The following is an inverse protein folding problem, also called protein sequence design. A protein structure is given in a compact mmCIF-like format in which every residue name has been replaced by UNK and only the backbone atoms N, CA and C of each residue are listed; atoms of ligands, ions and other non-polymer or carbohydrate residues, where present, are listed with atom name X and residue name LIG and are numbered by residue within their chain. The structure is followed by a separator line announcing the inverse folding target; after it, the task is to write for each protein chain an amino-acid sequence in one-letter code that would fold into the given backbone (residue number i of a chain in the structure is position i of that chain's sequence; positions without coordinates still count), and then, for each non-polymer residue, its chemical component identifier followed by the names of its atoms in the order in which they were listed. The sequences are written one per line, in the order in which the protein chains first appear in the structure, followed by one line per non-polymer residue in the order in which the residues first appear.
data_IF_984552453767
#
_entry.id   IF_984552453767
#
_cell.length_a   1.000
_cell.length_b   1.000
_cell.length_c   1.000
_cell.angle_alpha   90.00
_cell.angle_beta   90.00
_cell.angle_gamma   90.00
#
_symmetry.space_group_name_H-M   'P 1'
#
loop_
_entity.id
_entity.type
_entity.pdbx_description
1 polymer ?
#
# COMPACT_ATOMS: atom_id res chain seq x y z
N UNK A 1 36.45 -2.12 -68.90
CA UNK A 1 35.21 -0.74 -68.11
C UNK A 1 33.79 -0.81 -68.66
N UNK A 2 32.70 -0.70 -67.93
CA UNK A 2 31.26 -0.58 -67.82
C UNK A 2 30.53 -1.72 -67.66
N UNK A 3 29.60 -1.21 -66.99
CA UNK A 3 28.86 -1.88 -65.66
C UNK A 3 27.65 -2.29 -65.63
N UNK A 4 26.45 -3.27 -65.56
CA UNK A 4 25.73 -3.69 -65.69
C UNK A 4 24.62 -4.09 -64.44
N UNK A 5 24.40 -4.15 -63.29
CA UNK A 5 23.80 -4.84 -62.18
C UNK A 5 22.10 -5.11 -62.36
N UNK A 6 21.97 -6.34 -62.30
CA UNK A 6 20.74 -6.33 -61.62
C UNK A 6 20.07 -7.16 -60.56
N UNK A 7 19.71 -6.18 -59.68
CA UNK A 7 18.84 -6.61 -58.65
C UNK A 7 18.75 -8.02 -58.12
N UNK A 8 18.89 -8.25 -57.32
CA UNK A 8 18.19 -9.24 -56.17
C UNK A 8 17.04 -8.64 -55.71
N UNK A 9 15.85 -9.11 -55.51
CA UNK A 9 14.64 -8.40 -54.73
C UNK A 9 14.91 -9.53 -53.19
N UNK A 10 15.11 -8.61 -52.29
CA UNK A 10 15.32 -9.85 -51.11
C UNK A 10 13.57 -9.43 -50.41
N UNK A 11 13.01 -10.67 -50.31
CA UNK A 11 11.76 -10.63 -50.08
C UNK A 11 11.44 -10.70 -48.49
N UNK A 12 11.35 -9.48 -47.81
CA UNK A 12 11.81 -9.50 -46.16
C UNK A 12 10.55 -10.32 -45.71
N UNK A 13 10.55 -11.17 -45.47
CA UNK A 13 9.65 -11.73 -44.72
C UNK A 13 9.25 -11.18 -43.24
N UNK A 14 8.03 -10.68 -42.97
CA UNK A 14 7.49 -10.29 -41.77
C UNK A 14 7.84 -11.44 -40.82
N UNK A 15 8.54 -11.64 -39.93
CA UNK A 15 8.26 -12.32 -38.68
C UNK A 15 7.79 -11.97 -37.78
N UNK A 16 6.08 -12.10 -37.48
CA UNK A 16 5.03 -12.15 -36.35
C UNK A 16 5.73 -12.13 -35.45
N UNK A 17 6.17 -11.36 -34.68
CA UNK A 17 6.75 -11.67 -33.33
C UNK A 17 5.52 -11.28 -32.39
N UNK A 18 5.13 -12.55 -31.73
CA UNK A 18 4.04 -13.27 -30.75
C UNK A 18 4.83 -12.89 -29.97
N UNK A 19 4.14 -11.56 -28.88
CA UNK A 19 4.41 -11.30 -27.77
C UNK A 19 4.38 -11.94 -27.07
N UNK A 20 4.70 -12.26 -25.85
CA UNK A 20 3.92 -13.30 -24.60
C UNK A 20 3.19 -12.74 -24.10
N UNK A 21 1.98 -12.01 -24.53
CA UNK A 21 1.20 -11.55 -23.62
C UNK A 21 0.92 -12.24 -21.63
N UNK A 22 1.31 -11.52 -21.20
CA UNK A 22 2.19 -11.71 -19.39
C UNK A 22 0.02 -11.46 -19.08
N UNK A 23 -0.38 -11.82 -18.92
CA UNK A 23 -2.19 -11.84 -18.36
C UNK A 23 -1.51 -11.50 -16.49
N UNK A 24 -1.82 -10.08 -16.76
CA UNK A 24 -2.08 -9.53 -15.14
C UNK A 24 -3.33 -10.16 -14.72
N UNK A 25 -3.28 -10.75 -13.73
CA UNK A 25 -4.01 -11.54 -12.79
C UNK A 25 -4.94 -9.96 -12.38
N UNK A 26 -6.46 -10.65 -12.72
CA UNK A 26 -7.21 -8.82 -11.76
C UNK A 26 -6.82 -8.73 -10.56
N UNK A 27 -7.18 -7.78 -10.09
CA UNK A 27 -7.13 -7.59 -8.66
C UNK A 27 -8.29 -8.24 -8.04
N UNK A 28 -8.04 -9.32 -6.94
CA UNK A 28 -8.83 -10.17 -6.46
C UNK A 28 -9.56 -9.36 -5.40
N UNK A 29 -10.98 -9.18 -5.63
CA UNK A 29 -11.98 -8.32 -5.13
C UNK A 29 -12.51 -8.78 -3.81
N UNK A 30 -11.87 -9.98 -3.33
CA UNK A 30 -12.21 -11.16 -1.90
C UNK A 30 -10.86 -10.35 -1.03
N UNK A 31 -10.23 -9.77 -1.74
CA UNK A 31 -8.71 -9.38 -0.82
C UNK A 31 -9.03 -8.22 -0.24
N UNK A 32 -9.28 -7.74 1.18
CA UNK A 32 -9.36 -6.49 1.40
C UNK A 32 -7.90 -6.05 2.35
N UNK A 33 -8.11 -4.76 3.02
CA UNK A 33 -7.10 -4.41 4.05
C UNK A 33 -8.13 -3.42 4.84
N UNK A 34 -8.29 -3.98 6.07
CA UNK A 34 -9.13 -3.57 7.04
C UNK A 34 -8.71 -2.98 8.04
N UNK A 35 -8.90 -1.59 8.73
CA UNK A 35 -9.01 -0.94 9.36
C UNK A 35 -9.56 -0.66 10.13
N UNK A 36 -9.54 -1.15 11.59
CA UNK A 36 -10.73 -0.33 12.71
C UNK A 36 -9.34 0.47 13.90
N UNK A 37 -9.53 1.31 14.43
CA UNK A 37 -9.58 2.10 15.42
C UNK A 37 -10.69 2.08 16.79
N UNK A 38 -10.05 1.39 17.41
CA UNK A 38 -10.39 1.84 19.06
C UNK A 38 -10.36 2.63 19.87
N UNK A 39 -10.97 3.71 20.40
CA UNK A 39 -10.65 4.88 21.32
C UNK A 39 -10.51 4.55 22.52
N UNK A 40 -9.50 4.61 23.48
CA UNK A 40 -9.67 4.55 25.04
C UNK A 40 -10.00 2.95 25.18
N UNK A 41 -10.73 2.59 26.21
CA UNK A 41 -10.53 0.98 26.31
C UNK A 41 -12.05 0.76 26.08
N UNK A 42 -12.70 0.99 24.51
CA UNK A 42 -13.57 0.03 24.62
C UNK A 42 -13.00 -1.43 23.74
N UNK A 43 -12.51 -1.77 23.66
CA UNK A 43 -12.06 -2.97 23.21
C UNK A 43 -10.54 -3.47 23.88
N UNK A 44 -10.86 -3.57 25.09
CA UNK A 44 -9.68 -4.47 26.39
C UNK A 44 -9.01 -5.57 26.04
N UNK A 45 -9.75 -6.34 24.91
CA UNK A 45 -8.80 -7.03 24.66
C UNK A 45 -7.88 -7.05 23.76
N UNK A 46 -7.77 -5.58 23.01
CA UNK A 46 -6.79 -5.60 22.03
C UNK A 46 -5.84 -4.38 23.00
N UNK A 47 -6.18 -3.87 24.30
CA UNK A 47 -5.04 -3.04 24.58
C UNK A 47 -5.76 -1.48 24.76
N UNK A 48 -5.59 -0.12 25.04
CA UNK A 48 -6.50 0.86 25.05
C UNK A 48 -5.76 1.73 23.59
N UNK A 49 -6.69 2.62 22.79
CA UNK A 49 -6.65 3.01 22.22
C UNK A 49 -5.47 2.59 21.18
N UNK A 50 -6.34 1.44 20.60
CA UNK A 50 -5.57 0.58 19.34
C UNK A 50 -6.28 0.47 18.14
N UNK A 51 -5.29 0.43 16.96
CA UNK A 51 -5.51 -0.04 15.96
C UNK A 51 -5.80 -1.57 15.74
N UNK A 52 -7.10 -2.31 15.07
CA UNK A 52 -6.94 -3.61 15.16
C UNK A 52 -6.80 -3.76 13.20
N UNK A 53 -6.08 -4.38 12.86
CA UNK A 53 -5.51 -4.45 11.26
C UNK A 53 -5.81 -5.82 10.68
N UNK A 54 -6.37 -6.19 9.48
CA UNK A 54 -6.39 -6.91 8.80
C UNK A 54 -5.74 -6.59 7.24
N UNK A 55 -4.96 -7.40 6.61
CA UNK A 55 -4.32 -7.85 5.49
C UNK A 55 -4.94 -9.06 4.89
N UNK A 56 -5.55 -8.81 3.94
CA UNK A 56 -5.94 -10.25 3.03
C UNK A 56 -5.55 -9.48 1.92
N UNK A 57 -4.92 -8.58 1.14
CA UNK A 57 -4.10 -8.44 0.08
C UNK A 57 -2.95 -8.40 0.57
N UNK A 58 -2.38 -8.49 0.75
CA UNK A 58 -0.90 -9.42 0.84
C UNK A 58 -0.08 -8.88 -0.09
N UNK A 59 0.13 -6.95 0.15
CA UNK A 59 0.84 -6.00 -0.43
C UNK A 59 1.81 -5.29 0.42
N UNK A 60 1.79 -4.51 0.22
CA UNK A 60 2.87 -3.40 0.78
C UNK A 60 2.04 -2.30 1.85
N UNK A 61 0.66 -2.59 1.81
CA UNK A 61 -0.20 -1.60 2.30
C UNK A 61 0.49 -1.16 3.84
N UNK A 62 0.40 -0.30 4.33
CA UNK A 62 0.83 0.31 5.79
C UNK A 62 -0.41 1.26 6.47
N UNK A 63 -0.77 1.68 8.03
CA UNK A 63 -0.81 2.78 8.25
C UNK A 63 0.34 3.72 8.99
N UNK A 64 0.32 4.90 8.12
CA UNK A 64 0.77 5.93 9.12
C UNK A 64 -0.11 6.93 10.08
N UNK A 65 0.66 6.86 10.83
CA UNK A 65 -0.35 8.17 12.33
C UNK A 65 0.60 9.17 13.03
N UNK A 66 -0.18 9.85 13.69
CA UNK A 66 0.43 10.95 14.23
C UNK A 66 -0.36 10.99 15.78
N UNK A 67 -0.27 11.22 16.70
CA UNK A 67 -0.75 11.76 17.97
C UNK A 67 -0.21 12.97 18.32
N UNK A 68 -1.37 13.93 18.76
CA UNK A 68 -0.84 14.97 18.53
C UNK A 68 -0.27 16.09 17.40
N UNK A 69 0.25 17.34 17.95
CA UNK A 69 0.61 18.49 17.28
C UNK A 69 1.73 18.62 16.67
N UNK A 70 2.64 16.92 17.12
CA UNK A 70 4.38 17.21 16.99
C UNK A 70 4.71 15.85 16.44
N UNK A 71 5.45 15.82 15.27
CA UNK A 71 6.16 14.10 14.64
C UNK A 71 4.48 13.84 13.94
N UNK A 72 5.59 13.12 12.56
CA UNK A 72 5.00 12.07 11.70
C UNK A 72 5.77 10.71 11.34
N UNK A 73 5.63 10.04 12.67
CA UNK A 73 6.86 9.22 12.99
C UNK A 73 6.13 7.19 13.06
N UNK A 74 5.39 7.39 12.87
CA UNK A 74 4.86 5.69 13.16
C UNK A 74 4.23 4.94 12.03
N UNK A 75 4.41 3.59 11.96
CA UNK A 75 4.42 2.91 10.72
C UNK A 75 3.55 1.56 11.34
N UNK A 76 2.55 1.33 10.66
CA UNK A 76 2.08 -0.30 11.24
C UNK A 76 2.36 -0.97 9.88
N UNK A 77 2.82 -1.60 9.77
CA UNK A 77 2.82 -2.73 8.64
C UNK A 77 2.22 -4.25 8.88
N UNK A 78 0.67 -4.71 8.89
CA UNK A 78 0.79 -6.02 8.94
C UNK A 78 1.56 -7.05 7.92
N UNK A 79 1.65 -8.68 8.30
CA UNK A 79 2.43 -9.48 7.39
C UNK A 79 0.84 -10.25 6.76
N UNK A 80 1.03 -10.57 5.29
CA UNK A 80 0.02 -11.13 4.85
C UNK A 80 -0.51 -12.20 5.70
N UNK A 81 -1.93 -12.08 5.01
CA UNK A 81 -3.20 -12.70 6.20
C UNK A 81 -3.04 -12.57 7.26
N UNK A 82 -2.29 -11.44 7.78
CA UNK A 82 -2.74 -11.85 9.54
C UNK A 82 -3.48 -10.47 9.86
N UNK A 83 -4.05 -10.52 10.64
CA UNK A 83 -4.63 -9.69 11.67
C UNK A 83 -3.99 -9.43 13.01
N UNK A 84 -3.44 -8.08 13.42
CA UNK A 84 -2.74 -7.61 14.30
C UNK A 84 -3.66 -6.78 14.76
N UNK A 85 -3.57 -6.35 16.61
CA UNK A 85 -3.46 -5.49 17.24
C UNK A 85 -2.23 -4.81 18.04
N UNK A 86 -2.65 -3.12 17.68
CA UNK A 86 -1.31 -2.20 18.28
C UNK A 86 -1.72 -1.17 18.90
N UNK A 87 -1.97 -1.21 20.50
CA UNK A 87 -1.78 -0.11 20.99
C UNK A 87 -0.89 1.07 21.12
N UNK A 88 -1.57 2.57 20.28
CA UNK A 88 -1.07 3.23 20.15
C UNK A 88 -0.34 4.91 21.22
N UNK A 89 -1.64 4.55 22.25
CA UNK A 89 -1.44 5.31 23.33
C UNK A 89 -1.60 4.58 24.54
N UNK A 90 -1.06 5.20 25.89
CA UNK A 90 -1.99 4.38 27.25
C UNK A 90 -3.20 5.03 27.40
N UNK A 91 -3.99 4.66 28.79
CA UNK A 91 -4.68 5.16 29.10
C UNK A 91 -4.33 6.47 30.24
N UNK A 92 -4.70 7.45 30.71
CA UNK A 92 -4.69 9.08 31.00
C UNK A 92 -5.40 9.96 30.98
N UNK A 93 -5.40 10.73 31.46
CA UNK A 93 -6.27 12.16 31.65
C UNK A 93 -6.37 13.02 30.56
N UNK A 94 -6.06 12.87 29.49
CA UNK A 94 -5.82 14.02 28.93
C UNK A 94 -6.38 13.27 26.58
N UNK A 95 -6.84 14.18 26.68
CA UNK A 95 -6.91 13.78 25.11
C UNK A 95 -6.02 14.28 23.77
N UNK A 96 -5.51 13.52 23.05
CA UNK A 96 -4.74 13.75 21.79
C UNK A 96 -5.54 14.14 20.37
N UNK A 97 -5.58 14.58 19.63
CA UNK A 97 -5.90 14.38 18.34
C UNK A 97 -5.04 13.53 17.56
N UNK A 98 -5.36 12.26 16.87
CA UNK A 98 -5.26 11.28 16.10
C UNK A 98 -5.51 11.70 14.80
N UNK A 99 -4.51 11.56 13.87
CA UNK A 99 -4.49 11.55 12.74
C UNK A 99 -3.65 10.93 11.79
N UNK A 100 -4.68 9.27 11.00
CA UNK A 100 -3.78 8.60 10.71
C UNK A 100 -4.37 8.11 8.68
N UNK A 101 -3.76 7.48 8.07
CA UNK A 101 -3.91 7.38 6.55
C UNK A 101 -3.49 6.35 6.43
N UNK A 102 -4.08 5.39 4.68
CA UNK A 102 -3.74 4.13 4.43
C UNK A 102 -2.37 4.47 3.15
N UNK A 103 -1.32 3.91 3.22
CA UNK A 103 -0.37 4.16 2.09
C UNK A 103 0.20 2.52 2.20
N UNK A 104 0.80 2.47 0.65
CA UNK A 104 1.06 1.11 0.07
C UNK A 104 2.39 1.63 -0.32
N UNK A 105 3.05 1.19 -1.14
CA UNK A 105 4.37 1.53 -2.09
C UNK A 105 4.10 0.48 -3.42
N UNK A 106 4.22 1.09 -3.90
CA UNK A 106 4.16 1.19 -5.72
C UNK A 106 5.53 1.38 -6.50
N UNK A 107 5.72 1.07 -7.26
CA UNK A 107 6.55 1.34 -8.22
C UNK A 107 6.31 1.95 -9.79
N UNK A 108 6.58 2.98 -9.95
CA UNK A 108 6.77 3.68 -11.69
C UNK A 108 7.10 2.46 -12.63
N UNK A 109 6.47 2.51 -14.03
CA UNK A 109 6.64 1.34 -14.68
C UNK A 109 7.96 1.02 -15.13
N UNK A 110 8.79 2.20 -15.42
CA UNK A 110 9.91 2.25 -16.25
C UNK A 110 10.33 4.55 -15.44
N UNK A 111 11.59 4.54 -14.91
CA UNK A 111 12.27 3.16 -14.73
C UNK A 111 11.81 2.81 -13.17
N UNK A 112 11.99 1.88 -12.29
CA UNK A 112 11.26 1.56 -11.46
C UNK A 112 11.65 2.53 -9.93
N UNK A 113 11.05 3.40 -10.29
CA UNK A 113 10.84 4.11 -8.92
C UNK A 113 10.20 3.75 -7.63
N UNK A 114 10.53 3.37 -6.28
CA UNK A 114 9.63 3.04 -5.35
C UNK A 114 9.11 4.51 -4.57
N UNK A 115 7.97 4.66 -4.96
CA UNK A 115 6.66 5.61 -4.52
C UNK A 115 5.89 5.18 -3.65
N UNK A 116 5.76 5.96 -2.72
CA UNK A 116 4.57 5.87 -1.82
C UNK A 116 3.20 6.50 -1.63
N UNK A 117 2.43 6.13 -2.29
CA UNK A 117 1.28 6.23 -2.02
C UNK A 117 0.13 6.47 -0.67
N UNK A 118 -0.40 7.56 -0.53
CA UNK A 118 -1.39 7.56 1.08
C UNK A 118 -2.43 8.11 0.21
N UNK A 119 -3.54 7.44 0.75
CA UNK A 119 -5.31 8.05 0.81
C UNK A 119 -5.07 9.16 1.49
N UNK A 120 -6.32 9.44 2.47
CA UNK A 120 -7.17 10.66 2.59
C UNK A 120 -6.63 10.51 3.94
N UNK A 121 -6.73 11.41 4.92
CA UNK A 121 -6.48 10.95 6.19
C UNK A 121 -8.04 11.02 7.15
N UNK A 122 -7.99 10.14 7.96
CA UNK A 122 -9.00 9.84 8.98
C UNK A 122 -8.47 10.53 10.25
N UNK A 123 -9.19 11.85 10.63
CA UNK A 123 -8.77 12.13 12.02
C UNK A 123 -9.74 11.72 13.16
N UNK A 124 -9.07 11.67 14.37
CA UNK A 124 -10.28 11.35 15.46
C UNK A 124 -9.36 11.85 16.74
N UNK A 125 -9.56 11.23 17.42
CA UNK A 125 -9.23 11.32 19.21
C UNK A 125 -9.02 10.37 20.08
N UNK A 126 -7.25 10.31 20.21
CA UNK A 126 -6.99 9.22 21.52
C UNK A 126 -7.55 9.92 23.08
N UNK A 127 -8.74 8.96 23.05
CA UNK A 127 -8.92 9.17 24.84
C UNK A 127 -8.21 8.55 25.26
N UNK A 128 -7.45 8.94 26.32
CA UNK A 128 -6.94 8.25 27.45
C UNK A 128 -8.04 7.92 28.68
N UNK A 129 -9.00 8.48 28.62
CA UNK A 129 -9.89 8.76 29.81
C UNK A 129 -11.01 7.37 29.90
#
# INVERSE_FOLDING_TARGET
MSSTARLAATVIGVAALLTPAVAQAAPDPTKTFEVRYNPGDSDPAHGPNSFVITDHRCGTQHIRYRIGDKGWDESIQPRCDETISVSVAPLGPNEYPLKWRYCFFSFWRKPPIPHLFCGDFHETVVRTT
#
